data_IF_141455406887
#
_entry.id   IF_141455406887
#
_cell.length_a   1.000
_cell.length_b   1.000
_cell.length_c   1.000
_cell.angle_alpha   90.00
_cell.angle_beta   90.00
_cell.angle_gamma   90.00
#
_symmetry.space_group_name_H-M   'P 1'
#
loop_
_entity.id
_entity.type
_entity.pdbx_description
1 polymer ?
#
# COMPACT_ATOMS: atom_id res chain seq x y z
N UNK A 1 3.64 -41.16 1.41
CA UNK A 1 4.70 -40.62 1.11
C UNK A 1 4.34 -39.39 1.19
N UNK A 2 4.92 -38.39 1.97
CA UNK A 2 4.24 -37.03 1.85
C UNK A 2 5.80 -36.49 0.95
N UNK A 3 5.05 -35.69 -0.21
CA UNK A 3 5.54 -34.99 -1.80
C UNK A 3 6.10 -33.83 -0.85
N UNK A 4 7.54 -33.84 -0.43
CA UNK A 4 8.54 -32.79 -0.53
C UNK A 4 8.74 -32.17 -1.74
N UNK A 5 7.73 -31.52 -1.76
CA UNK A 5 8.02 -30.32 -2.98
C UNK A 5 9.67 -29.38 -2.40
N UNK A 6 10.36 -29.82 -2.99
CA UNK A 6 11.69 -28.83 -3.17
C UNK A 6 10.90 -27.39 -3.21
N UNK A 7 10.89 -26.60 -2.02
CA UNK A 7 10.14 -24.94 -2.47
C UNK A 7 11.81 -24.54 -2.67
N UNK A 8 12.11 -23.89 -3.75
CA UNK A 8 13.22 -23.25 -4.33
C UNK A 8 13.49 -22.26 -3.02
N UNK A 9 14.33 -22.25 -2.00
CA UNK A 9 14.44 -21.47 -0.78
C UNK A 9 14.56 -19.60 -1.73
N UNK A 10 15.22 -19.84 -2.43
CA UNK A 10 15.41 -18.64 -2.98
C UNK A 10 14.64 -17.72 -3.87
N UNK A 11 13.41 -18.71 -4.04
CA UNK A 11 12.20 -18.51 -4.98
C UNK A 11 11.48 -17.72 -3.40
N UNK A 12 11.21 -18.54 -2.72
CA UNK A 12 10.47 -17.71 -0.91
C UNK A 12 11.00 -16.24 -0.77
N UNK A 13 12.18 -16.61 -0.88
CA UNK A 13 13.14 -15.72 -0.05
C UNK A 13 12.95 -14.12 -0.66
N UNK A 14 12.79 -13.98 -2.04
CA UNK A 14 12.62 -13.08 -3.02
C UNK A 14 10.79 -12.63 -2.36
N UNK A 15 9.88 -13.72 -2.99
CA UNK A 15 8.56 -13.59 -2.60
C UNK A 15 8.07 -12.79 -0.83
N UNK A 16 9.24 -13.29 0.11
CA UNK A 16 9.03 -12.63 0.94
C UNK A 16 9.61 -11.18 1.26
N UNK A 17 11.02 -11.02 0.47
CA UNK A 17 11.28 -10.08 0.58
C UNK A 17 10.37 -8.75 -0.40
N UNK A 18 9.80 -9.07 -1.27
CA UNK A 18 8.78 -8.30 -2.36
C UNK A 18 7.46 -7.84 -1.24
N UNK A 19 6.94 -8.80 -0.36
CA UNK A 19 6.22 -8.64 0.88
C UNK A 19 6.42 -8.03 2.18
N UNK A 20 7.83 -8.07 2.46
CA UNK A 20 8.54 -7.02 3.30
C UNK A 20 8.31 -5.24 2.74
N UNK A 21 9.21 -5.28 1.42
CA UNK A 21 8.92 -4.14 1.11
C UNK A 21 7.34 -3.37 0.64
N UNK A 22 6.43 -4.05 0.24
CA UNK A 22 5.18 -3.63 0.69
C UNK A 22 4.46 -3.44 1.82
N UNK A 23 4.86 -4.02 3.24
CA UNK A 23 5.14 -3.42 4.57
C UNK A 23 5.59 -2.12 4.70
N UNK A 24 6.99 -1.99 4.06
CA UNK A 24 7.69 -0.68 4.33
C UNK A 24 7.41 0.47 3.71
N UNK A 25 7.05 0.56 2.34
CA UNK A 25 6.17 1.26 1.56
C UNK A 25 4.71 2.42 2.69
N UNK A 26 3.93 1.19 3.02
CA UNK A 26 3.06 1.97 3.22
C UNK A 26 3.62 2.16 4.59
N UNK A 27 4.67 2.37 5.58
CA UNK A 27 5.26 3.03 6.92
C UNK A 27 5.83 4.11 5.61
N UNK A 28 6.47 4.23 4.88
CA UNK A 28 6.87 5.19 4.36
C UNK A 28 6.24 6.48 3.95
N UNK A 29 4.99 5.84 3.05
CA UNK A 29 4.30 7.26 2.47
C UNK A 29 3.41 8.06 3.71
N UNK A 30 2.91 6.67 4.77
CA UNK A 30 2.55 7.32 6.11
C UNK A 30 3.33 8.78 6.64
N UNK A 31 4.69 7.89 6.91
CA UNK A 31 5.84 9.02 7.45
C UNK A 31 5.84 10.35 6.50
N UNK A 32 6.20 10.25 4.91
CA UNK A 32 6.24 11.62 4.37
C UNK A 32 4.87 12.72 4.52
N UNK A 33 3.53 12.15 4.51
CA UNK A 33 3.02 12.91 4.59
C UNK A 33 2.51 13.87 5.81
N UNK A 34 2.94 13.06 7.42
CA UNK A 34 3.67 13.32 8.51
C UNK A 34 4.14 14.75 8.31
N UNK A 35 5.94 14.56 7.99
CA UNK A 35 6.64 15.55 7.55
C UNK A 35 6.26 16.39 6.78
N UNK A 36 5.27 16.27 5.49
CA UNK A 36 5.12 17.42 4.78
C UNK A 36 3.96 17.92 5.09
N UNK A 37 3.39 17.71 6.50
CA UNK A 37 1.59 18.11 6.25
C UNK A 37 1.85 20.63 6.77
N UNK A 38 2.98 20.56 7.64
CA UNK A 38 3.59 21.74 7.85
C UNK A 38 3.98 22.58 6.83
N UNK A 39 4.41 22.19 6.01
CA UNK A 39 5.09 22.68 4.49
C UNK A 39 3.70 22.89 3.46
N UNK A 40 3.19 21.59 3.23
CA UNK A 40 1.76 21.72 2.43
C UNK A 40 1.10 22.81 2.76
N UNK A 41 0.45 22.96 4.51
CA UNK A 41 -0.59 23.81 4.82
C UNK A 41 0.47 25.12 4.72
N UNK A 42 1.53 25.57 4.84
CA UNK A 42 1.83 27.06 4.21
C UNK A 42 2.04 27.41 3.05
N UNK A 43 2.10 25.89 1.89
CA UNK A 43 2.38 26.95 0.42
C UNK A 43 0.65 27.09 -0.23
N UNK A 44 -0.25 25.81 0.40
CA UNK A 44 -1.44 26.24 0.11
C UNK A 44 -2.36 26.98 0.44
N UNK A 45 -2.18 27.46 2.01
CA UNK A 45 -2.52 28.66 2.91
C UNK A 45 -4.13 27.61 3.38
N UNK A 46 -3.76 26.58 3.58
CA UNK A 46 -4.82 25.68 3.93
C UNK A 46 -5.56 26.12 5.16
N UNK A 47 -7.00 25.51 5.31
CA UNK A 47 -7.90 26.16 6.62
C UNK A 47 -6.98 24.69 7.34
N UNK A 48 -7.86 24.77 9.10
CA UNK A 48 -7.45 23.11 9.44
C UNK A 48 -8.33 22.43 9.01
N UNK A 49 -9.59 22.64 9.01
CA UNK A 49 -10.53 21.25 8.28
C UNK A 49 -9.98 21.18 7.51
N UNK A 50 -9.66 21.68 5.68
CA UNK A 50 -9.01 20.94 4.70
C UNK A 50 -7.53 20.15 5.19
N UNK A 51 -6.31 20.85 5.92
CA UNK A 51 -5.77 19.99 6.43
C UNK A 51 -5.89 18.85 6.88
N UNK A 52 -6.90 18.46 7.90
CA UNK A 52 -7.91 16.98 8.28
C UNK A 52 -8.13 16.27 7.07
N UNK A 53 -9.22 16.96 5.87
CA UNK A 53 -9.27 16.57 5.17
C UNK A 53 -8.51 15.54 4.05
N UNK A 54 -7.15 16.80 3.63
CA UNK A 54 -5.98 15.80 3.38
C UNK A 54 -5.26 14.67 3.69
N UNK A 55 -5.57 14.51 5.21
CA UNK A 55 -4.93 13.11 6.00
C UNK A 55 -5.78 12.20 6.00
N UNK A 56 -7.07 12.34 6.04
CA UNK A 56 -8.16 11.33 6.38
C UNK A 56 -8.78 10.76 4.94
N UNK A 57 -8.09 11.61 3.83
CA UNK A 57 -8.90 10.65 2.66
C UNK A 57 -8.28 9.97 2.04
N UNK A 58 -6.69 9.62 2.70
CA UNK A 58 -5.51 8.49 2.13
C UNK A 58 -6.35 7.18 3.44
N UNK A 59 -6.27 7.27 4.24
CA UNK A 59 -7.26 6.36 5.13
C UNK A 59 -8.81 6.05 4.62
N UNK A 60 -9.38 6.82 4.08
CA UNK A 60 -10.51 6.41 3.02
C UNK A 60 -10.33 5.47 1.59
N UNK A 61 -9.28 6.16 1.13
CA UNK A 61 -8.52 5.46 -0.18
C UNK A 61 -8.37 3.99 0.40
N UNK A 62 -7.43 3.88 1.29
CA UNK A 62 -6.89 2.74 2.20
C UNK A 62 -7.88 1.71 2.37
N UNK A 63 -9.16 1.81 2.83
CA UNK A 63 -10.16 1.01 3.32
C UNK A 63 -10.99 0.53 2.34
N UNK A 64 -11.08 1.62 1.05
CA UNK A 64 -11.54 1.03 -0.10
C UNK A 64 -10.42 -0.07 -0.94
N UNK A 65 -9.52 0.27 -0.88
CA UNK A 65 -8.06 -0.54 -1.29
C UNK A 65 -8.21 -2.09 -0.80
N UNK A 66 -7.89 -1.59 0.52
CA UNK A 66 -8.18 -2.92 1.45
C UNK A 66 -9.42 -3.91 1.37
N UNK A 67 -10.70 -3.30 0.69
CA UNK A 67 -11.75 -4.45 1.03
C UNK A 67 -11.48 -5.06 -0.79
N UNK A 68 -11.66 -3.88 -1.90
CA UNK A 68 -11.13 -4.48 -2.98
C UNK A 68 -10.12 -5.16 -3.21
N UNK A 69 -9.10 -5.34 -2.28
CA UNK A 69 -7.95 -5.83 -2.45
C UNK A 69 -8.00 -7.67 -2.58
N UNK A 70 -9.12 -8.13 -1.72
CA UNK A 70 -9.21 -9.86 -1.60
C UNK A 70 -10.11 -10.37 -2.98
N UNK A 71 -10.82 -10.05 -3.21
CA UNK A 71 -11.09 -10.60 -4.59
C UNK A 71 -10.24 -10.45 -5.83
N UNK A 72 -9.34 -9.40 -5.86
CA UNK A 72 -8.41 -8.68 -6.50
C UNK A 72 -7.56 -9.88 -6.71
N UNK A 73 -6.56 -10.34 -5.51
CA UNK A 73 -5.79 -11.26 -5.33
C UNK A 73 -5.95 -12.84 -5.65
N UNK A 74 -7.25 -12.68 -5.22
CA UNK A 74 -7.77 -14.28 -5.79
C UNK A 74 -8.02 -14.34 -7.43
N UNK A 75 -8.50 -13.17 -8.42
CA UNK A 75 -8.53 -13.51 -9.78
C UNK A 75 -7.63 -12.91 -10.57
N UNK A 76 -6.87 -12.45 -10.18
CA UNK A 76 -5.64 -12.10 -11.14
C UNK A 76 -4.14 -12.47 -10.30
N UNK A 77 -4.40 -13.01 -9.28
CA UNK A 77 -3.16 -13.73 -8.57
C UNK A 77 -1.97 -12.54 -8.22
N UNK A 78 -1.02 -13.04 -6.99
CA UNK A 78 -0.65 -12.00 -5.92
C UNK A 78 0.36 -11.09 -6.56
N UNK A 79 1.10 -11.72 -7.43
CA UNK A 79 1.85 -11.41 -8.03
C UNK A 79 1.74 -10.12 -8.61
N UNK A 80 0.24 -10.23 -9.74
CA UNK A 80 0.45 -9.50 -10.49
C UNK A 80 -0.67 -7.98 -9.87
N UNK A 81 -1.30 -8.11 -8.87
CA UNK A 81 -1.73 -7.62 -8.24
C UNK A 81 -0.81 -6.38 -7.00
N UNK A 82 0.80 -7.02 -7.08
CA UNK A 82 1.16 -6.11 -6.35
C UNK A 82 1.76 -5.43 -7.69
N UNK A 83 2.02 -5.84 -8.75
CA UNK A 83 2.42 -5.18 -9.92
C UNK A 83 1.51 -3.68 -10.05
N UNK A 84 0.32 -3.90 -10.52
CA UNK A 84 -0.98 -3.25 -10.23
C UNK A 84 -0.79 -1.97 -9.34
N UNK A 85 -0.86 -2.68 -7.74
CA UNK A 85 -0.46 -2.17 -6.88
C UNK A 85 0.54 -0.65 -7.08
N UNK A 86 1.77 -1.10 -7.30
CA UNK A 86 3.43 -0.34 -7.69
C UNK A 86 2.79 0.29 -8.87
N UNK A 87 1.99 0.10 -9.97
CA UNK A 87 1.86 1.12 -10.85
C UNK A 87 1.11 2.37 -10.29
N UNK A 88 -0.58 1.69 -9.59
CA UNK A 88 -1.07 3.02 -9.40
C UNK A 88 -0.19 3.93 -8.18
N UNK A 89 0.56 3.18 -7.11
CA UNK A 89 1.12 4.13 -6.77
C UNK A 89 2.62 4.99 -7.43
N UNK A 90 2.86 4.89 -8.43
CA UNK A 90 3.69 5.41 -9.16
C UNK A 90 2.33 6.40 -9.48
N UNK A 91 2.06 6.24 -10.27
CA UNK A 91 1.04 7.20 -11.18
C UNK A 91 0.31 8.51 -10.18
N UNK A 92 0.21 8.00 -8.67
CA UNK A 92 0.13 8.65 -7.88
C UNK A 92 1.22 9.35 -7.50
N UNK A 93 2.56 9.16 -6.98
CA UNK A 93 3.24 9.92 -7.14
C UNK A 93 3.63 10.97 -8.09
N UNK A 94 3.65 10.37 -9.11
CA UNK A 94 4.03 11.67 -10.37
C UNK A 94 3.47 12.52 -10.52
N UNK A 95 1.74 12.15 -10.27
CA UNK A 95 0.64 13.40 -10.21
C UNK A 95 0.18 14.20 -9.03
N UNK A 96 0.82 13.50 -7.82
CA UNK A 96 1.57 14.17 -6.96
C UNK A 96 2.56 15.46 -6.59
N UNK A 97 3.65 14.44 -7.68
CA UNK A 97 4.59 16.00 -7.68
C UNK A 97 4.12 16.81 -8.46
N UNK A 98 3.53 16.94 -9.70
CA UNK A 98 3.07 17.65 -10.64
C UNK A 98 1.65 18.50 -10.59
N UNK A 99 1.25 18.31 -9.01
CA UNK A 99 -0.16 18.88 -8.65
C UNK A 99 0.08 20.12 -8.07
N UNK A 100 -0.55 21.34 -8.95
CA UNK A 100 -0.71 22.65 -8.68
C UNK A 100 -1.81 23.29 -7.85
N UNK A 101 -2.75 22.40 -7.74
CA UNK A 101 -3.63 22.98 -6.86
C UNK A 101 -4.02 21.71 -5.67
N UNK A 102 -4.76 22.20 -4.60
CA UNK A 102 -4.89 21.21 -3.62
C UNK A 102 -5.98 20.02 -3.96
N UNK A 103 -6.97 20.41 -4.44
CA UNK A 103 -7.63 19.30 -5.05
C UNK A 103 -7.37 17.88 -5.98
N UNK A 104 -6.59 18.72 -6.70
CA UNK A 104 -5.57 17.56 -7.76
C UNK A 104 -5.04 16.90 -6.94
N UNK A 105 -4.03 17.42 -5.67
CA UNK A 105 -3.17 17.01 -5.10
C UNK A 105 -3.96 16.19 -3.62
N UNK A 106 -5.19 15.78 -3.63
CA UNK A 106 -6.07 14.83 -2.79
C UNK A 106 -6.37 13.54 -3.81
N UNK A 107 -6.51 14.23 -4.80
CA UNK A 107 -7.13 13.33 -5.25
C UNK A 107 -6.12 11.95 -6.23
N UNK A 108 -4.87 12.99 -6.07
CA UNK A 108 -3.99 11.23 -6.54
C UNK A 108 -3.06 11.05 -5.22
N UNK A 109 -3.35 11.22 -3.79
CA UNK A 109 -3.50 11.27 -2.78
C UNK A 109 -4.38 9.89 -2.72
N UNK A 110 -5.47 10.21 -2.98
CA UNK A 110 -6.64 9.26 -2.39
C UNK A 110 -6.70 8.00 -3.83
N UNK A 111 -5.51 7.79 -4.74
CA UNK A 111 -5.70 6.78 -5.46
C UNK A 111 -4.09 6.44 -5.17
N UNK A 112 -3.14 7.19 -4.55
CA UNK A 112 -1.86 6.41 -3.74
C UNK A 112 -2.51 5.31 -2.86
N UNK A 113 -3.42 5.93 -1.72
CA UNK A 113 -4.17 4.96 -0.23
C UNK A 113 -4.69 3.89 -0.92
N UNK A 114 -5.58 3.39 -1.94
CA UNK A 114 -6.14 2.70 -2.85
C UNK A 114 -5.13 1.45 -2.88
N UNK A 115 -4.04 2.44 -3.76
CA UNK A 115 -2.72 1.48 -4.36
C UNK A 115 -2.02 0.72 -2.94
N UNK A 116 -1.91 1.28 -1.75
CA UNK A 116 -1.02 0.48 -0.80
C UNK A 116 -1.69 -0.07 -0.04
N UNK A 117 -3.32 0.09 0.38
CA UNK A 117 -4.37 -0.46 0.62
C UNK A 117 -4.55 -1.86 0.06
N UNK A 118 -4.33 -2.01 -1.46
CA UNK A 118 -3.92 -3.21 -2.06
C UNK A 118 -2.56 -4.10 -1.94
N UNK A 119 -1.59 -3.12 -1.53
CA UNK A 119 -0.30 -3.71 -1.34
C UNK A 119 -0.24 -4.73 -0.03
N UNK A 120 -0.59 -3.32 0.78
CA UNK A 120 -0.64 -3.85 2.36
C UNK A 120 -1.52 -5.55 2.51
N UNK A 121 -2.57 -5.45 1.86
CA UNK A 121 -3.46 -6.87 2.10
C UNK A 121 -2.83 -7.89 1.80
N UNK A 122 -1.92 -7.88 0.20
CA UNK A 122 -1.69 -8.58 -0.71
C UNK A 122 -0.22 -9.39 0.13
N UNK A 123 0.32 -8.30 0.81
CA UNK A 123 1.37 -8.39 1.65
C UNK A 123 1.30 -9.40 2.49
N UNK A 124 0.44 -9.15 3.65
CA UNK A 124 0.19 -9.69 4.62
C UNK A 124 -0.53 -11.62 3.85
N UNK A 125 -0.78 -11.44 3.35
CA UNK A 125 -1.27 -12.66 2.12
C UNK A 125 -0.34 -13.68 1.85
N UNK A 126 0.84 -12.90 1.40
CA UNK A 126 2.08 -13.65 1.00
C UNK A 126 2.73 -14.58 2.51
N UNK A 127 2.85 -13.27 3.32
CA UNK A 127 3.84 -13.34 4.58
C UNK A 127 2.57 -14.74 5.53
N UNK A 128 1.47 -14.20 5.81
CA UNK A 128 0.46 -15.81 6.25
C UNK A 128 0.74 -17.37 5.42
N UNK A 129 1.28 -17.35 4.27
CA UNK A 129 1.61 -18.21 3.72
C UNK A 129 3.07 -18.78 3.85
N UNK A 130 3.74 -18.34 4.10
CA UNK A 130 5.31 -18.98 4.15
C UNK A 130 5.60 -18.54 5.81
N UNK A 131 4.67 -18.51 6.65
CA UNK A 131 4.70 -18.45 8.10
C UNK A 131 4.49 -20.00 8.25
N UNK A 132 5.26 -20.24 9.68
CA UNK A 132 5.08 -21.67 9.62
C UNK A 132 3.34 -22.21 10.60
N UNK A 133 2.71 -23.21 10.50
CA UNK A 133 1.43 -23.28 11.53
C UNK A 133 1.68 -23.12 12.88
N UNK A 134 2.55 -23.20 13.18
CA UNK A 134 2.24 -23.09 14.47
C UNK A 134 2.04 -21.27 15.25
N UNK A 135 3.67 -20.32 14.35
CA UNK A 135 2.95 -18.82 14.37
C UNK A 135 1.49 -18.68 14.02
N UNK A 136 0.85 -19.11 13.19
CA UNK A 136 -0.31 -18.86 12.85
C UNK A 136 -1.73 -18.96 13.93
N UNK A 137 -1.25 -19.68 15.02
CA UNK A 137 -2.25 -20.45 15.77
C UNK A 137 -2.21 -19.23 17.29
N UNK A 138 -1.18 -18.56 17.21
CA UNK A 138 -0.81 -17.24 18.55
C UNK A 138 -2.12 -16.14 18.06
N UNK A 139 -3.30 -16.09 18.09
CA UNK A 139 -4.13 -15.09 17.95
C UNK A 139 -5.28 -15.78 17.84
#
# INVERSE_FOLDING_TARGET
>A
MSHQRKHNTGYVLRICGIAALGGILFGYDTAVISGAIEALKAYFHLTPAETGWAVSNVVLGCVLGAFGAGPLAGRYGRKKALVLAALLFTISAVGAALATTFTWFIIYRMIGGLAVGIAATVSRCICRRCLPRTCAAAR
#
